data_IF_288920074916
#
_entry.id   IF_288920074916
#
_cell.length_a   1.000
_cell.length_b   1.000
_cell.length_c   1.000
_cell.angle_alpha   90.00
_cell.angle_beta   90.00
_cell.angle_gamma   90.00
#
_symmetry.space_group_name_H-M   'P 1'
#
loop_
_entity.id
_entity.type
_entity.pdbx_description
1 polymer ?
#
# COMPACT_ATOMS: atom_id res chain seq x y z
N UNK A 1 -0.77 14.73 5.52
CA UNK A 1 0.45 13.56 5.63
C UNK A 1 0.44 12.57 6.88
N UNK A 2 0.49 13.77 7.87
CA UNK A 2 0.61 12.84 9.30
C UNK A 2 -0.71 12.35 9.87
N UNK A 3 -1.84 12.69 9.39
CA UNK A 3 -2.92 11.60 9.47
C UNK A 3 -2.96 10.53 8.37
N UNK A 4 -2.32 10.43 7.41
CA UNK A 4 -2.39 9.33 6.32
C UNK A 4 -0.85 8.86 7.15
N UNK A 5 -0.12 9.13 7.57
CA UNK A 5 0.99 8.41 8.21
C UNK A 5 0.46 7.35 9.30
N UNK A 6 -0.12 8.46 10.57
CA UNK A 6 -0.80 7.59 11.77
C UNK A 6 -1.57 6.56 10.78
N UNK A 7 -2.56 6.71 9.77
CA UNK A 7 -3.20 5.78 9.40
C UNK A 7 -2.59 4.16 9.43
N UNK A 8 -1.69 4.37 8.16
CA UNK A 8 -0.82 3.51 7.93
C UNK A 8 0.19 2.71 9.20
N UNK A 9 0.68 3.03 10.11
CA UNK A 9 0.84 2.80 11.51
C UNK A 9 -0.51 1.74 11.83
N UNK A 10 -1.25 2.32 12.20
CA UNK A 10 -2.13 1.28 12.89
C UNK A 10 -3.03 0.66 11.98
N UNK A 11 -3.26 0.54 10.46
CA UNK A 11 -3.50 -0.17 9.95
C UNK A 11 -2.64 -1.29 9.43
N UNK A 12 -1.16 -1.23 9.25
CA UNK A 12 -0.01 -2.36 8.82
C UNK A 12 -0.03 -2.76 10.61
N UNK A 13 -0.41 -2.41 11.27
CA UNK A 13 -0.04 -3.69 12.64
C UNK A 13 -1.21 -4.26 12.70
N UNK A 14 -2.27 -4.02 12.39
CA UNK A 14 -3.59 -5.51 11.66
C UNK A 14 -3.57 -6.22 10.90
N UNK A 15 -2.75 -5.66 9.72
CA UNK A 15 -2.44 -6.35 8.59
C UNK A 15 -1.27 -7.43 8.90
N UNK A 16 -0.32 -6.98 9.56
CA UNK A 16 1.10 -8.07 10.06
C UNK A 16 0.35 -9.03 10.55
N UNK A 17 -1.11 -9.19 10.91
CA UNK A 17 -1.55 -10.75 11.37
C UNK A 17 -1.88 -11.73 10.74
N UNK A 18 -1.59 -10.92 9.18
CA UNK A 18 -2.52 -11.69 7.53
C UNK A 18 -1.76 -12.02 6.87
N UNK A 19 -0.81 -10.38 6.76
CA UNK A 19 0.20 -10.93 5.66
C UNK A 19 1.59 -9.89 6.08
N UNK A 20 2.78 -10.17 4.90
CA UNK A 20 3.82 -9.65 5.43
C UNK A 20 3.84 -8.50 4.16
N UNK A 21 3.00 -8.23 3.57
CA UNK A 21 3.45 -7.20 2.52
C UNK A 21 2.08 -6.79 1.88
N UNK A 22 1.87 -5.65 0.79
CA UNK A 22 0.84 -5.13 0.84
C UNK A 22 1.21 -4.08 -0.54
N UNK A 23 0.76 -4.02 -2.03
CA UNK A 23 0.65 -3.33 -2.67
C UNK A 23 -0.58 -2.11 -2.24
N UNK A 24 0.51 -1.08 -2.56
CA UNK A 24 -0.25 0.70 -2.47
C UNK A 24 -0.14 1.27 -4.15
N UNK A 25 -1.24 2.23 -4.40
CA UNK A 25 -0.90 2.66 -5.68
C UNK A 25 -1.93 4.09 -5.47
N UNK A 26 -1.63 5.00 -6.56
CA UNK A 26 -2.66 6.20 -6.26
C UNK A 26 -3.25 7.23 -7.66
N UNK A 27 -3.90 7.48 -7.05
CA UNK A 27 -4.58 8.09 -8.68
C UNK A 27 -4.19 9.57 -9.41
N UNK A 28 -4.19 10.40 -9.99
CA UNK A 28 -3.81 11.36 -10.71
C UNK A 28 -3.76 12.78 -9.88
N UNK A 29 -4.33 12.65 -8.63
CA UNK A 29 -4.52 13.68 -7.54
C UNK A 29 -3.95 14.71 -6.97
N UNK A 30 -3.38 16.27 -7.30
CA UNK A 30 -2.57 16.88 -6.83
C UNK A 30 -1.42 16.48 -5.66
N UNK A 31 -2.18 16.01 -4.49
CA UNK A 31 -2.08 15.21 -3.26
C UNK A 31 -1.59 13.92 -2.82
N UNK A 32 -1.80 12.82 -4.22
CA UNK A 32 -2.27 11.68 -4.52
C UNK A 32 -0.44 11.14 -3.93
N UNK A 33 0.38 11.55 -4.78
CA UNK A 33 1.95 11.42 -4.16
C UNK A 33 2.44 11.45 -2.60
N UNK A 34 1.96 12.89 -2.36
CA UNK A 34 2.55 12.79 -0.51
C UNK A 34 1.65 12.11 0.27
N UNK A 35 0.43 11.91 -0.14
CA UNK A 35 -0.70 11.16 0.62
C UNK A 35 -0.02 9.50 0.42
N UNK A 36 0.51 9.27 -0.13
CA UNK A 36 0.62 7.81 -0.72
C UNK A 36 2.27 7.62 -0.31
N UNK A 37 2.95 8.57 0.19
CA UNK A 37 4.42 8.34 0.51
C UNK A 37 4.39 8.26 2.16
N UNK A 38 3.72 9.07 2.58
CA UNK A 38 2.47 8.94 4.16
C UNK A 38 2.22 7.81 4.21
N UNK A 39 1.00 7.44 3.77
CA UNK A 39 0.88 5.92 4.39
C UNK A 39 1.50 5.30 4.34
N UNK A 40 2.58 5.12 2.96
CA UNK A 40 3.68 3.65 2.26
C UNK A 40 4.24 3.55 4.09
N UNK A 41 5.25 5.28 4.05
CA UNK A 41 6.06 5.41 5.49
C UNK A 41 5.36 4.81 7.00
N UNK A 42 4.06 4.96 6.85
CA UNK A 42 2.98 4.36 7.89
C UNK A 42 3.54 3.19 8.64
N UNK A 43 2.72 2.29 7.02
CA UNK A 43 2.80 0.86 6.97
C UNK A 43 4.16 0.27 6.57
N UNK A 44 5.57 0.43 6.63
CA UNK A 44 6.78 -0.09 6.59
C UNK A 44 6.82 0.55 7.90
N UNK A 45 6.91 1.60 8.31
CA UNK A 45 7.52 1.45 10.28
C UNK A 45 6.30 0.70 10.95
N UNK A 46 5.48 -0.22 10.91
CA UNK A 46 5.00 -0.92 11.47
C UNK A 46 5.18 -2.63 10.72
N UNK A 47 6.47 -2.48 10.15
CA UNK A 47 7.23 -3.52 9.67
C UNK A 47 6.64 -4.21 8.67
N UNK A 48 5.66 -3.89 7.57
CA UNK A 48 4.90 -4.26 6.04
C UNK A 48 6.17 -3.94 5.18
N UNK A 49 6.47 -5.14 4.03
CA UNK A 49 6.94 -4.80 3.13
C UNK A 49 5.81 -4.13 2.05
N UNK A 50 6.02 -2.73 1.83
CA UNK A 50 5.32 -2.18 0.30
C UNK A 50 5.79 -2.01 -0.48
N UNK A 51 5.06 -2.34 -1.76
CA UNK A 51 5.14 -2.69 -2.96
C UNK A 51 4.35 -1.61 -3.88
N UNK A 52 5.20 -0.61 -3.75
CA UNK A 52 4.77 0.81 -4.69
C UNK A 52 4.51 0.54 -6.50
N UNK A 53 3.00 0.61 -6.59
CA UNK A 53 2.72 0.36 -7.84
C UNK A 53 2.75 2.02 -8.64
N UNK A 54 2.82 2.95 -7.97
CA UNK A 54 2.93 4.26 -8.42
C UNK A 54 1.17 4.51 -8.93
N UNK A 55 1.10 5.60 -9.44
CA UNK A 55 -0.21 6.26 -10.29
C UNK A 55 -0.59 5.51 -11.06
N UNK A 56 -1.90 4.56 -10.61
CA UNK A 56 -2.25 3.38 -11.59
C UNK A 56 -3.80 3.64 -11.42
N UNK A 57 -4.59 2.84 -12.33
CA UNK A 57 -5.99 3.39 -12.05
C UNK A 57 -6.47 2.05 -10.87
N UNK A 58 -7.77 2.25 -10.60
CA UNK A 58 -7.89 1.72 -9.54
C UNK A 58 -8.40 0.04 -9.63
N UNK A 59 -8.67 -0.03 -11.18
CA UNK A 59 -9.12 -1.42 -11.99
C UNK A 59 -7.43 -2.32 -11.84
N UNK A 60 -6.44 -1.58 -12.07
CA UNK A 60 -5.35 -2.15 -12.29
C UNK A 60 -4.72 -2.77 -11.37
N UNK A 61 -5.13 -1.57 -9.69
CA UNK A 61 -4.41 -2.25 -8.45
C UNK A 61 -5.50 -3.39 -8.23
N UNK A 62 -6.18 -3.50 -8.53
CA UNK A 62 -7.64 -4.17 -7.90
C UNK A 62 -6.54 -5.92 -9.03
N UNK A 63 -6.58 -5.44 -9.81
CA UNK A 63 -5.69 -6.46 -10.99
C UNK A 63 -4.36 -7.39 -9.66
N UNK A 64 -3.43 -6.29 -9.68
CA UNK A 64 -2.14 -6.56 -8.99
C UNK A 64 -2.45 -7.16 -7.61
N UNK A 65 -3.50 -6.82 -6.75
CA UNK A 65 -4.28 -7.51 -5.66
C UNK A 65 -4.52 -8.98 -6.01
N UNK A 66 -4.88 -9.30 -6.75
CA UNK A 66 -5.27 -10.62 -7.09
C UNK A 66 -4.40 -11.53 -7.78
N UNK A 67 -3.75 -11.08 -8.74
CA UNK A 67 -2.78 -12.12 -9.51
C UNK A 67 -1.45 -11.74 -9.03
N UNK A 68 -0.56 -13.00 -9.12
CA UNK A 68 1.05 -13.13 -9.42
C UNK A 68 1.47 -11.89 -10.54
N UNK A 69 2.11 -11.05 -10.13
CA UNK A 69 3.17 -10.28 -11.04
C UNK A 69 4.80 -10.67 -10.96
N UNK A 70 5.22 -10.88 -11.77
CA UNK A 70 6.42 -11.28 -11.27
C UNK A 70 7.23 -11.93 -10.78
N UNK A 71 6.33 -13.09 -9.92
CA UNK A 71 6.40 -13.68 -8.99
C UNK A 71 6.18 -13.48 -7.52
N UNK A 72 5.95 -12.00 -7.90
CA UNK A 72 4.92 -11.25 -6.67
C UNK A 72 3.70 -11.41 -6.36
N UNK A 73 3.04 -11.90 -4.97
CA UNK A 73 1.74 -12.01 -5.09
C UNK A 73 1.81 -11.33 -3.65
N UNK A 74 0.47 -10.07 -3.29
CA UNK A 74 -0.16 -9.89 -1.58
C UNK A 74 -1.34 -10.18 -1.42
N UNK A 75 -2.11 -11.72 -1.53
CA UNK A 75 -2.74 -12.36 -1.28
C UNK A 75 -4.16 -11.95 -0.25
N UNK A 76 -3.86 -11.22 0.56
CA UNK A 76 -4.91 -9.81 1.34
C UNK A 76 -4.74 -8.50 1.41
N UNK A 77 -3.34 -8.12 0.44
CA UNK A 77 -3.62 -7.02 0.05
C UNK A 77 -4.99 -5.78 -0.38
#
# INVERSE_FOLDING_TARGET
ENTAFSIGVELGKIMREYDKSVFVGHDARVHGRSLFEALSAGLQSSGLKVYDLGLIPTPVAYFAAFNEINGIQCPNS
#
